data_IF_493286870650
#
_entry.id   IF_493286870650
#
_cell.length_a   1.000
_cell.length_b   1.000
_cell.length_c   1.000
_cell.angle_alpha   90.00
_cell.angle_beta   90.00
_cell.angle_gamma   90.00
#
_symmetry.space_group_name_H-M   'P 1'
#
loop_
_entity.id
_entity.type
_entity.pdbx_description
1 polymer ?
#
# COMPACT_ATOMS: atom_id res chain seq x y z
N UNK A 1 -11.29 -1.14 -17.88
CA UNK A 1 -12.24 -1.18 -17.81
C UNK A 1 -12.29 -3.34 -18.36
N UNK A 2 -12.64 -3.33 -19.61
CA UNK A 2 -12.76 -5.12 -19.58
C UNK A 2 -12.49 -6.26 -18.73
N UNK A 3 -11.08 -6.12 -18.33
CA UNK A 3 -10.70 -6.80 -17.95
C UNK A 3 -10.77 -6.77 -15.86
N UNK A 4 -11.48 -5.89 -16.16
CA UNK A 4 -12.30 -5.56 -14.11
C UNK A 4 -13.46 -6.56 -14.48
N UNK A 5 -14.36 -5.95 -15.38
CA UNK A 5 -15.75 -6.89 -15.87
C UNK A 5 -15.78 -8.59 -16.07
N UNK A 6 -14.35 -8.39 -16.64
CA UNK A 6 -14.22 -10.16 -16.94
C UNK A 6 -13.99 -10.84 -15.32
N UNK A 7 -13.40 -10.15 -14.58
CA UNK A 7 -12.41 -10.46 -13.38
C UNK A 7 -13.83 -10.40 -12.69
N UNK A 8 -14.70 -9.28 -12.39
CA UNK A 8 -15.83 -9.04 -11.04
C UNK A 8 -16.79 -10.11 -11.60
N UNK A 9 -17.13 -10.43 -12.90
CA UNK A 9 -17.75 -11.23 -13.74
C UNK A 9 -17.75 -12.73 -13.40
N UNK A 10 -16.35 -13.19 -12.79
CA UNK A 10 -15.34 -14.28 -13.06
C UNK A 10 -15.65 -14.76 -11.13
N UNK A 11 -15.34 -14.24 -10.45
CA UNK A 11 -15.31 -13.99 -9.36
C UNK A 11 -16.71 -13.72 -8.44
N UNK A 12 -17.30 -13.73 -7.84
CA UNK A 12 -18.74 -13.56 -7.24
C UNK A 12 -17.96 -12.48 -6.08
N UNK A 13 -17.16 -13.09 -5.22
CA UNK A 13 -17.14 -12.53 -4.03
C UNK A 13 -15.83 -11.73 -4.21
N UNK A 14 -15.23 -11.44 -5.31
CA UNK A 14 -14.37 -10.81 -5.38
C UNK A 14 -14.23 -9.28 -5.32
N UNK A 15 -13.59 -8.24 -4.35
CA UNK A 15 -13.65 -6.98 -4.62
C UNK A 15 -12.60 -6.45 -4.49
N UNK A 16 -12.58 -5.25 -5.68
CA UNK A 16 -11.35 -4.71 -6.04
C UNK A 16 -10.94 -3.51 -5.19
N UNK A 17 -10.32 -2.92 -4.60
CA UNK A 17 -9.71 -1.69 -4.27
C UNK A 17 -8.64 -0.71 -4.77
N UNK A 18 -8.98 0.16 -5.14
CA UNK A 18 -8.17 1.11 -6.65
C UNK A 18 -7.72 1.95 -5.55
N UNK A 19 -6.85 2.40 -5.51
CA UNK A 19 -5.74 3.24 -5.06
C UNK A 19 -4.95 4.23 -6.11
N UNK A 20 -5.28 5.72 -6.21
CA UNK A 20 -4.74 6.55 -7.26
C UNK A 20 -3.08 6.48 -7.25
N UNK A 21 -2.34 6.73 -8.04
CA UNK A 21 -0.84 6.87 -7.82
C UNK A 21 -0.42 8.64 -8.64
N UNK A 22 -0.04 9.43 -8.29
CA UNK A 22 0.57 11.20 -9.12
C UNK A 22 0.95 10.48 -10.41
N UNK A 23 1.19 9.37 -10.97
CA UNK A 23 1.36 8.80 -11.97
C UNK A 23 -0.16 8.69 -12.76
N UNK A 24 -0.54 9.02 -12.42
CA UNK A 24 -1.77 8.43 -12.97
C UNK A 24 -2.18 10.06 -14.10
N UNK A 25 -2.02 9.74 -14.95
CA UNK A 25 -2.28 11.25 -16.07
C UNK A 25 -3.60 11.57 -15.65
N UNK A 26 -4.79 11.40 -15.67
CA UNK A 26 -6.23 11.73 -15.78
C UNK A 26 -6.38 11.90 -14.23
N UNK A 27 -5.76 11.96 -13.24
CA UNK A 27 -5.81 12.40 -11.70
C UNK A 27 -4.75 13.59 -11.32
N UNK A 28 -5.77 14.21 -10.16
CA UNK A 28 -4.53 15.04 -9.13
C UNK A 28 -3.16 15.16 -9.56
N UNK A 29 -2.02 15.74 -9.84
CA UNK A 29 -0.86 15.07 -9.73
C UNK A 29 -0.30 16.20 -8.65
N UNK A 30 -0.96 16.21 -7.60
CA UNK A 30 -0.75 16.17 -6.09
C UNK A 30 -0.93 14.91 -5.26
N UNK A 31 0.19 14.91 -4.44
CA UNK A 31 0.01 14.09 -3.33
C UNK A 31 -0.11 14.81 -1.73
N UNK A 32 -1.20 14.51 -0.96
CA UNK A 32 -2.11 13.62 -1.00
C UNK A 32 -2.96 13.77 -2.30
N UNK A 33 -3.39 12.37 -2.96
CA UNK A 33 -4.81 12.40 -3.87
C UNK A 33 -6.21 11.86 -3.29
N UNK A 34 -6.62 12.74 -3.70
CA UNK A 34 -8.35 12.33 -3.44
C UNK A 34 -8.52 10.96 -3.92
N UNK A 35 -9.42 9.78 -3.84
CA UNK A 35 -10.50 8.84 -4.71
C UNK A 35 -10.35 9.05 -6.07
N UNK A 36 -10.19 8.33 -6.87
CA UNK A 36 -11.14 8.14 -8.19
C UNK A 36 -12.11 8.87 -8.59
N UNK A 37 -12.82 9.29 -9.26
CA UNK A 37 -14.35 9.41 -9.57
C UNK A 37 -15.04 8.67 -9.92
N UNK A 38 -16.17 8.56 -8.98
CA UNK A 38 -16.81 7.35 -9.01
C UNK A 38 -17.43 7.42 -10.12
N UNK A 39 -17.81 8.22 -10.91
CA UNK A 39 -19.09 8.34 -11.85
C UNK A 39 -18.35 7.92 -12.75
N UNK A 40 -17.00 8.20 -13.50
CA UNK A 40 -16.41 7.94 -14.61
C UNK A 40 -15.79 6.93 -14.24
N UNK A 41 -15.59 5.92 -13.03
CA UNK A 41 -15.14 4.22 -12.98
C UNK A 41 -16.00 3.65 -13.04
N UNK A 42 -17.25 4.11 -12.89
CA UNK A 42 -18.48 3.09 -12.59
C UNK A 42 -19.41 3.08 -13.99
N UNK A 43 -19.42 4.13 -14.72
CA UNK A 43 -19.89 3.85 -16.30
C UNK A 43 -19.01 3.03 -16.95
N UNK A 44 -17.73 2.81 -17.14
CA UNK A 44 -16.86 1.89 -17.16
C UNK A 44 -17.84 0.09 -16.68
N UNK A 45 -18.14 0.12 -16.02
CA UNK A 45 -18.54 -1.24 -15.05
C UNK A 45 -20.04 -1.78 -15.60
N UNK A 46 -19.51 -2.80 -16.64
CA UNK A 46 -21.08 -3.67 -17.00
C UNK A 46 -22.19 -4.10 -16.57
N UNK A 47 -22.15 -3.94 -15.08
CA UNK A 47 -23.19 -4.43 -14.61
C UNK A 47 -23.21 -3.09 -12.97
N UNK A 48 -24.21 -3.04 -12.58
CA UNK A 48 -24.47 -2.07 -11.18
C UNK A 48 -24.62 -2.97 -9.90
N UNK A 49 -24.38 -4.48 -10.51
CA UNK A 49 -24.08 -5.22 -9.28
C UNK A 49 -22.45 -5.14 -8.84
N UNK A 50 -21.70 -4.61 -9.47
CA UNK A 50 -20.03 -4.51 -9.38
C UNK A 50 -19.63 -3.07 -8.54
N UNK A 51 -20.64 -2.51 -8.57
CA UNK A 51 -20.78 -1.08 -7.75
C UNK A 51 -20.60 -1.48 -5.88
N UNK A 52 -20.58 -2.72 -5.53
CA UNK A 52 -20.83 -2.88 -4.19
C UNK A 52 -18.93 -3.41 -3.94
N UNK A 53 -18.66 -3.79 -5.06
CA UNK A 53 -17.55 -4.60 -4.83
C UNK A 53 -16.24 -3.60 -5.19
N UNK A 54 -16.78 -2.73 -6.31
CA UNK A 54 -15.39 -1.84 -6.32
C UNK A 54 -14.98 -0.49 -5.29
N UNK A 55 -14.27 -0.63 -4.77
CA UNK A 55 -13.72 0.44 -3.25
C UNK A 55 -12.96 1.03 -4.19
N UNK A 56 -13.18 2.81 -3.93
CA UNK A 56 -12.34 4.00 -4.51
C UNK A 56 -11.41 4.82 -3.27
N UNK A 57 -10.61 4.28 -3.11
CA UNK A 57 -9.51 5.11 -1.79
C UNK A 57 -8.92 6.11 -2.47
N UNK A 58 -8.28 7.06 -1.23
CA UNK A 58 -7.76 7.92 -1.55
C UNK A 58 -6.08 7.47 -1.50
N UNK A 59 -4.78 8.33 -2.26
CA UNK A 59 -3.73 8.27 -1.85
C UNK A 59 -3.13 9.06 -0.87
N UNK A 60 -2.43 8.83 0.29
CA UNK A 60 -2.40 7.17 0.95
C UNK A 60 -3.62 7.20 1.25
N UNK A 61 -4.05 5.39 1.95
CA UNK A 61 -5.52 5.11 2.60
C UNK A 61 -5.05 4.05 3.72
N UNK A 62 -5.91 4.04 4.92
CA UNK A 62 -6.07 3.46 6.03
C UNK A 62 -7.32 2.76 6.10
N UNK A 63 -7.42 1.63 5.74
CA UNK A 63 -8.54 0.86 5.77
C UNK A 63 -8.62 -0.49 6.10
N UNK A 64 -9.67 -0.77 6.65
CA UNK A 64 -9.75 -2.67 6.93
C UNK A 64 -10.66 -3.68 6.40
N UNK A 65 -9.79 -4.65 6.88
CA UNK A 65 -10.53 -5.83 5.74
C UNK A 65 -10.66 -6.90 6.91
N UNK A 66 -11.58 -7.19 7.30
CA UNK A 66 -12.04 -8.52 8.44
C UNK A 66 -11.47 -8.31 9.51
N UNK A 67 -11.32 -6.77 9.97
CA UNK A 67 -10.57 -6.47 10.92
C UNK A 67 -9.26 -6.10 11.27
N UNK A 68 -8.77 -6.54 9.94
CA UNK A 68 -7.01 -6.34 9.66
C UNK A 68 -7.25 -4.93 9.60
N UNK A 69 -6.11 -4.07 9.77
CA UNK A 69 -5.82 -2.50 9.21
C UNK A 69 -4.60 -2.62 8.59
N UNK A 70 -4.41 -2.15 7.07
CA UNK A 70 -4.12 -1.85 5.85
C UNK A 70 -3.52 -0.71 5.82
N UNK A 71 -2.57 -0.60 5.60
CA UNK A 71 -2.01 0.64 5.40
C UNK A 71 -1.34 0.70 3.95
N UNK A 72 -1.99 1.50 2.98
CA UNK A 72 -1.11 1.94 1.87
C UNK A 72 -1.04 3.25 1.08
N UNK A 73 0.12 3.36 0.29
CA UNK A 73 0.32 4.28 -0.60
C UNK A 73 1.22 4.09 -1.50
N UNK A 74 0.91 4.68 -2.82
CA UNK A 74 1.62 4.33 -4.41
C UNK A 74 2.70 5.13 -4.39
N UNK A 75 2.67 6.35 -3.57
CA UNK A 75 4.39 7.01 -3.81
C UNK A 75 5.61 6.13 -3.39
N UNK A 76 6.24 5.95 -4.08
CA UNK A 76 7.50 5.56 -3.92
C UNK A 76 8.38 6.03 -2.85
N UNK A 77 8.05 6.02 -1.37
CA UNK A 77 8.51 6.89 -0.59
C UNK A 77 9.73 6.11 0.22
N UNK A 78 9.93 5.08 -0.10
CA UNK A 78 11.21 3.63 0.33
C UNK A 78 12.26 4.43 -0.78
N UNK A 79 12.02 4.75 -2.08
CA UNK A 79 12.87 5.14 -3.10
C UNK A 79 13.58 6.36 -2.87
N UNK A 80 13.20 7.48 -2.46
CA UNK A 80 12.93 8.71 -2.05
C UNK A 80 14.21 8.72 -0.52
N UNK A 81 13.26 8.07 0.68
CA UNK A 81 14.25 8.16 1.78
C UNK A 81 15.62 7.38 2.12
N UNK A 82 15.42 6.23 1.15
CA UNK A 82 16.78 5.45 0.43
C UNK A 82 17.60 6.67 0.06
N UNK A 83 17.57 7.65 -0.65
CA UNK A 83 18.05 8.69 -1.57
C UNK A 83 18.34 9.57 -0.73
N UNK A 84 17.60 9.92 0.56
CA UNK A 84 18.27 11.24 1.80
C UNK A 84 18.60 10.39 3.02
N UNK A 85 18.63 8.85 3.03
CA UNK A 85 19.08 8.50 4.52
C UNK A 85 20.63 8.67 4.39
N UNK A 86 20.89 9.27 5.57
CA UNK A 86 22.32 8.83 6.20
C UNK A 86 22.24 8.07 7.28
N UNK A 87 23.08 6.96 6.88
CA UNK A 87 22.93 5.99 8.37
C UNK A 87 24.45 5.21 8.30
N UNK A 88 24.90 5.22 9.60
CA UNK A 88 26.12 4.58 10.23
C UNK A 88 25.99 3.75 10.60
N UNK A 89 26.74 2.33 10.30
CA UNK A 89 26.54 1.27 10.91
C UNK A 89 27.50 0.70 11.69
N UNK A 90 27.91 -0.01 12.75
CA UNK A 90 29.30 -0.49 13.44
C UNK A 90 29.07 -2.29 12.70
N UNK A 91 28.06 -2.33 12.57
CA UNK A 91 27.94 -4.09 11.88
C UNK A 91 27.01 -4.18 10.22
N UNK A 92 28.17 -4.49 9.33
CA UNK A 92 27.56 -4.21 8.06
C UNK A 92 26.57 -5.12 8.02
N UNK A 93 26.15 -6.42 8.54
CA UNK A 93 25.31 -7.58 7.71
C UNK A 93 23.58 -7.12 9.13
N UNK A 94 23.84 -6.01 9.81
CA UNK A 94 22.50 -6.44 11.04
C UNK A 94 21.40 -5.80 10.53
N UNK A 95 21.20 -4.67 9.63
CA UNK A 95 19.83 -4.38 9.13
C UNK A 95 19.56 -3.99 7.57
N UNK A 96 18.67 -4.71 7.41
CA UNK A 96 18.57 -4.23 5.92
C UNK A 96 17.78 -3.52 5.97
N UNK A 97 18.41 -2.88 5.12
CA UNK A 97 18.11 -0.97 4.37
C UNK A 97 16.36 -0.87 4.19
N UNK A 98 16.04 -1.70 3.03
CA UNK A 98 14.26 -1.48 3.39
C UNK A 98 13.23 -1.79 4.77
N UNK A 99 13.98 -2.27 5.37
CA UNK A 99 13.16 -2.52 6.68
C UNK A 99 13.49 -1.06 7.65
N UNK A 100 14.64 -0.61 7.68
CA UNK A 100 14.80 0.41 8.48
C UNK A 100 14.22 1.61 7.36
N UNK A 101 14.26 1.75 6.62
CA UNK A 101 13.21 3.15 5.72
C UNK A 101 11.75 2.80 6.45
N UNK A 102 11.17 1.50 6.49
CA UNK A 102 9.84 1.60 6.57
C UNK A 102 9.80 1.53 8.39
N UNK A 103 10.57 1.59 8.89
CA UNK A 103 10.73 1.69 10.38
C UNK A 103 10.70 3.40 10.67
N UNK A 104 10.92 4.18 9.50
CA UNK A 104 10.91 5.38 9.88
C UNK A 104 9.53 6.21 9.52
N UNK A 105 8.60 5.27 8.70
CA UNK A 105 7.06 5.64 8.25
C UNK A 105 6.78 5.16 9.30
N UNK A 106 6.78 4.17 10.33
CA UNK A 106 5.84 4.14 11.55
C UNK A 106 6.86 4.70 12.85
N UNK A 107 7.31 5.30 12.58
CA UNK A 107 8.26 5.89 14.11
C UNK A 107 7.73 6.88 13.27
N UNK A 108 7.67 7.84 12.75
CA UNK A 108 6.97 9.06 12.34
C UNK A 108 5.52 9.70 12.25
N UNK A 109 5.06 8.09 12.24
CA UNK A 109 3.63 8.31 11.97
C UNK A 109 2.83 9.04 10.51
N UNK A 110 3.85 8.64 9.64
CA UNK A 110 3.32 9.39 8.38
C UNK A 110 3.84 8.29 7.30
N UNK A 111 2.93 8.47 6.07
CA UNK A 111 3.40 7.48 4.72
C UNK A 111 4.27 8.37 4.07
N UNK A 112 4.56 9.99 4.57
CA UNK A 112 5.64 10.33 4.13
C UNK A 112 6.51 11.64 4.99
N UNK A 113 7.32 10.93 5.77
CA UNK A 113 7.82 11.50 6.38
C UNK A 113 8.97 12.54 6.13
N UNK A 114 9.25 12.09 4.88
CA UNK A 114 10.78 12.90 4.22
C UNK A 114 10.35 14.42 3.79
N UNK A 115 11.20 15.35 4.43
CA UNK A 115 10.53 17.08 4.16
C UNK A 115 12.42 17.38 3.44
N UNK A 116 12.38 18.39 2.42
CA UNK A 116 11.62 18.30 1.54
C UNK A 116 11.62 16.89 0.48
N UNK A 117 10.70 16.60 -0.38
CA UNK A 117 10.47 15.65 -1.33
C UNK A 117 11.68 16.00 -2.03
N UNK A 118 12.39 14.59 -2.21
CA UNK A 118 13.58 14.50 -3.23
C UNK A 118 13.13 13.98 -4.91
N UNK A 119 12.09 12.98 -4.85
CA UNK A 119 11.70 12.31 -5.59
C UNK A 119 10.43 13.08 -7.03
N UNK A 120 10.81 14.41 -6.83
CA UNK A 120 9.23 15.79 -7.65
C UNK A 120 8.18 14.71 -7.09
N UNK A 121 7.98 14.26 -6.07
CA UNK A 121 6.64 14.53 -5.20
C UNK A 121 6.07 15.61 -4.95
N UNK A 122 5.04 16.02 -5.57
CA UNK A 122 4.36 17.51 -5.12
C UNK A 122 3.98 17.11 -4.26
N UNK A 123 3.90 17.48 -2.72
CA UNK A 123 3.60 17.54 -1.59
C UNK A 123 2.50 18.80 -1.20
N UNK A 124 1.52 18.67 -1.39
CA UNK A 124 0.39 19.54 -0.61
C UNK A 124 0.17 19.62 1.07
N UNK A 125 1.22 20.62 1.35
CA UNK A 125 1.40 20.67 3.02
C UNK A 125 -0.53 20.98 3.44
N UNK A 126 -0.72 21.60 2.83
CA UNK A 126 -2.39 22.07 3.39
C UNK A 126 -2.92 20.69 4.04
N UNK A 127 -2.77 19.53 3.25
CA UNK A 127 -3.54 18.55 3.80
C UNK A 127 -2.87 17.51 4.13
N UNK A 128 -1.64 18.11 5.05
CA UNK A 128 -0.29 17.09 5.52
C UNK A 128 -1.46 16.23 6.80
N UNK A 129 -2.32 16.01 7.48
CA UNK A 129 -3.14 15.49 8.32
C UNK A 129 -3.48 14.35 7.73
N UNK A 130 -3.89 14.34 6.15
CA UNK A 130 -4.47 13.13 5.38
C UNK A 130 -3.40 12.71 4.71
N UNK A 131 -2.29 12.32 5.12
CA UNK A 131 -0.95 11.69 5.22
C UNK A 131 -0.16 11.40 5.85
N UNK A 132 -0.52 11.17 7.37
CA UNK A 132 -0.46 10.90 8.44
C UNK A 132 -0.80 9.39 8.34
N UNK A 133 -0.42 8.50 9.34
CA UNK A 133 -0.63 7.17 9.70
C UNK A 133 -1.89 7.76 10.80
N UNK A 134 -2.94 6.94 11.34
CA UNK A 134 -4.07 7.10 11.81
C UNK A 134 -3.64 6.18 13.14
N UNK A 135 -3.41 5.29 12.44
CA UNK A 135 -3.04 4.06 13.73
C UNK A 135 -1.63 3.07 13.13
N UNK A 136 -1.16 2.36 13.42
CA UNK A 136 -0.03 1.48 13.06
C UNK A 136 -0.90 0.42 12.32
N UNK A 137 -0.32 0.50 11.03
CA UNK A 137 -1.23 -0.65 10.55
C UNK A 137 -1.08 -2.05 10.68
N UNK A 138 -1.93 -2.96 10.88
CA UNK A 138 -1.10 -4.40 10.56
C UNK A 138 -0.23 -4.75 9.56
N UNK A 139 -1.12 -4.04 8.32
CA UNK A 139 -0.23 -4.92 6.73
C UNK A 139 0.16 -3.49 6.29
N UNK A 140 1.16 -2.96 5.77
CA UNK A 140 1.81 -1.87 5.74
C UNK A 140 2.45 -2.28 3.60
N UNK A 141 1.39 -1.62 2.76
CA UNK A 141 1.61 -2.33 1.57
C UNK A 141 2.60 -0.79 1.20
N UNK A 142 4.22 -0.70 0.69
CA UNK A 142 4.71 0.17 0.13
C UNK A 142 5.28 -0.52 -1.18
N UNK A 143 4.84 -0.12 -2.02
CA UNK A 143 4.90 -0.70 -3.64
C UNK A 143 6.18 0.55 -4.22
N UNK A 144 7.00 0.03 -4.13
CA UNK A 144 8.88 0.30 -4.85
C UNK A 144 9.30 -0.09 -5.85
N UNK A 145 10.36 0.34 -6.72
CA UNK A 145 11.09 -0.35 -8.02
C UNK A 145 12.41 -0.59 -7.59
N UNK A 146 12.77 -0.63 -6.24
CA UNK A 146 13.61 -1.25 -5.35
C UNK A 146 13.42 -2.59 -5.17
N UNK A 147 14.03 -3.46 -4.58
CA UNK A 147 14.07 -4.79 -4.15
C UNK A 147 12.88 -5.39 -3.28
N UNK A 148 11.74 -6.16 -3.88
CA UNK A 148 10.54 -6.93 -3.51
C UNK A 148 11.12 -6.96 -1.74
N UNK A 149 10.64 -6.95 -0.89
CA UNK A 149 10.75 -7.59 0.55
C UNK A 149 9.34 -8.07 0.96
N UNK A 150 9.54 -8.19 2.25
CA UNK A 150 8.24 -8.78 3.21
C UNK A 150 9.06 -9.33 4.42
N UNK A 151 9.04 -8.45 5.50
CA UNK A 151 8.67 -8.97 6.92
C UNK A 151 8.39 -7.91 8.00
N UNK A 152 8.45 -8.08 9.34
CA UNK A 152 7.71 -7.60 10.40
C UNK A 152 8.27 -6.44 10.62
N UNK A 153 8.07 -5.30 10.39
CA UNK A 153 9.04 -3.77 11.52
C UNK A 153 7.90 -3.49 12.36
N UNK A 154 8.13 -2.86 13.46
CA UNK A 154 7.73 -2.59 14.77
C UNK A 154 6.26 -3.07 14.77
N UNK A 155 6.28 -4.96 14.52
CA UNK A 155 4.66 -5.06 14.63
C UNK A 155 3.82 -5.32 13.09
N UNK A 156 4.05 -4.46 12.67
CA UNK A 156 3.57 -4.12 11.19
C UNK A 156 4.04 -5.35 10.05
N UNK A 157 3.13 -5.76 9.47
CA UNK A 157 3.89 -6.81 8.73
C UNK A 157 3.94 -5.67 7.22
N UNK A 158 5.21 -5.58 6.67
CA UNK A 158 5.69 -4.48 5.42
C UNK A 158 5.56 -5.59 4.32
N UNK A 159 4.87 -4.95 3.57
CA UNK A 159 5.21 -5.69 1.69
C UNK A 159 5.84 -4.55 0.78
N UNK A 160 6.59 -5.10 0.15
CA UNK A 160 7.15 -3.89 -1.68
C UNK A 160 6.51 -5.41 -2.22
N UNK A 161 5.45 -5.62 -3.06
CA UNK A 161 5.15 -6.24 -4.13
C UNK A 161 6.39 -5.83 -5.36
N UNK A 162 6.84 -5.12 -5.71
CA UNK A 162 7.32 -4.50 -6.74
C UNK A 162 6.45 -4.23 -7.22
N UNK A 163 6.83 -3.78 -8.61
CA UNK A 163 6.26 -3.14 -10.22
C UNK A 163 5.32 -4.67 -10.36
N UNK A 164 4.20 -4.82 -10.97
CA UNK A 164 3.42 -5.53 -12.04
C UNK A 164 4.24 -5.95 -13.94
N UNK A 165 4.68 -4.90 -13.93
CA UNK A 165 5.41 -4.49 -15.28
C UNK A 165 6.80 -3.88 -14.85
N UNK A 166 8.02 -4.19 -15.86
CA UNK A 166 8.81 -3.12 -15.27
C UNK A 166 9.71 -3.45 -17.31
N UNK A 167 9.42 -2.34 -17.57
CA UNK A 167 9.94 -2.07 -19.25
C UNK A 167 8.84 -2.92 -20.07
N UNK A 168 10.02 -3.69 -20.51
CA UNK A 168 9.16 -4.88 -21.71
C UNK A 168 8.82 -6.53 -21.24
N UNK A 169 9.43 -6.36 -19.99
CA UNK A 169 9.08 -7.53 -19.00
C UNK A 169 8.39 -7.50 -17.89
N UNK A 170 7.16 -8.76 -17.54
CA UNK A 170 6.79 -9.06 -16.69
C UNK A 170 7.50 -8.59 -15.75
N UNK A 171 6.37 -8.25 -14.03
CA UNK A 171 6.98 -7.81 -13.02
C UNK A 171 6.28 -8.88 -11.98
N UNK A 172 5.84 -8.48 -11.12
CA UNK A 172 5.38 -9.35 -9.96
C UNK A 172 4.08 -8.84 -8.84
N UNK A 173 3.75 -9.36 -8.36
CA UNK A 173 2.50 -9.12 -7.15
C UNK A 173 2.98 -9.70 -5.82
N UNK A 174 2.18 -9.32 -4.73
CA UNK A 174 1.90 -10.28 -3.58
C UNK A 174 0.77 -10.99 -3.63
N UNK A 175 0.39 -12.01 -2.67
CA UNK A 175 -0.78 -12.88 -2.24
C UNK A 175 -0.42 -13.17 -0.81
N UNK A 176 -1.68 -12.55 -0.28
CA UNK A 176 -1.59 -12.45 1.29
C UNK A 176 -2.42 -13.67 1.74
N UNK A 177 -1.75 -14.67 2.24
CA UNK A 177 -3.14 -15.26 2.96
C UNK A 177 -3.39 -15.29 4.71
N UNK A 178 -4.35 -14.28 5.11
CA UNK A 178 -4.64 -14.20 6.60
C UNK A 178 -5.27 -14.87 7.25
N UNK A 179 -4.57 -16.08 8.05
CA UNK A 179 -5.55 -16.56 9.03
C UNK A 179 -6.70 -16.26 9.28
N UNK A 180 -7.72 -16.68 9.76
CA UNK A 180 -8.78 -15.88 10.71
C UNK A 180 -7.98 -16.24 12.21
N UNK A 181 -8.35 -14.96 12.96
CA UNK A 181 -8.21 -15.39 14.41
C UNK A 181 -9.54 -15.47 14.62
N UNK A 182 -9.41 -16.77 15.80
CA UNK A 182 -10.91 -17.02 16.78
C UNK A 182 -11.67 -16.01 17.09
N UNK A 183 -12.39 -15.98 17.61
CA UNK A 183 -13.59 -14.98 17.87
C UNK A 183 -13.16 -14.90 19.77
N UNK A 184 -13.13 -13.96 19.85
CA UNK A 184 -12.45 -13.71 21.17
C UNK A 184 -13.72 -12.48 21.87
N UNK A 185 -14.26 -12.39 23.08
CA UNK A 185 -15.09 -11.79 23.70
C UNK A 185 -14.25 -10.22 24.27
N UNK A 186 -12.89 -10.67 24.38
CA UNK A 186 -11.91 -9.35 24.84
C UNK A 186 -11.18 -8.55 23.61
N UNK A 187 -10.83 -7.53 23.88
CA UNK A 187 -10.19 -6.71 22.85
C UNK A 187 -8.34 -7.66 22.61
N UNK A 188 -7.75 -8.27 22.18
CA UNK A 188 -6.89 -8.37 21.87
C UNK A 188 -5.86 -8.08 20.33
N UNK A 189 -4.92 -7.83 20.69
CA UNK A 189 -3.74 -8.14 19.64
C UNK A 189 -4.08 -8.69 18.43
N UNK A 190 -4.15 -8.07 17.14
CA UNK A 190 -4.49 -8.43 15.21
C UNK A 190 -3.46 -10.13 15.46
N UNK A 191 -2.54 -10.30 16.09
CA UNK A 191 -1.39 -10.26 15.48
C UNK A 191 -1.14 -11.12 14.17
N UNK A 192 -1.60 -10.02 13.29
CA UNK A 192 -1.69 -10.28 11.84
C UNK A 192 -0.44 -11.03 11.51
N UNK A 193 0.77 -9.99 11.78
CA UNK A 193 2.09 -10.92 11.14
C UNK A 193 2.35 -12.62 11.17
N UNK A 194 2.03 -12.56 12.48
CA UNK A 194 2.02 -14.33 12.85
C UNK A 194 1.11 -15.44 12.04
N UNK A 195 -0.03 -15.17 11.46
CA UNK A 195 -1.42 -15.47 10.69
C UNK A 195 -1.48 -15.59 9.58
N UNK A 196 -0.38 -14.77 8.94
CA UNK A 196 0.07 -14.84 7.53
C UNK A 196 0.73 -15.04 6.84
N UNK A 197 0.49 -15.68 5.38
CA UNK A 197 1.74 -15.94 4.65
C UNK A 197 1.74 -15.00 3.66
N UNK A 198 2.85 -14.70 2.84
CA UNK A 198 2.90 -13.43 2.14
C UNK A 198 3.78 -14.44 1.15
N UNK A 199 2.86 -14.02 -0.42
CA UNK A 199 4.01 -14.81 -1.16
C UNK A 199 3.67 -13.77 -2.21
N UNK A 200 5.36 -13.41 -3.02
CA UNK A 200 5.42 -12.65 -3.72
C UNK A 200 5.89 -13.63 -5.15
N UNK A 201 4.51 -12.86 -6.40
CA UNK A 201 4.65 -14.27 -7.27
C UNK A 201 4.84 -13.31 -8.46
N UNK A 202 5.09 -14.38 -9.90
CA UNK A 202 5.65 -13.08 -10.89
C UNK A 202 4.46 -13.39 -11.84
N UNK A 203 4.24 -12.60 -12.88
CA UNK A 203 3.45 -12.13 -13.97
C UNK A 203 3.64 -12.87 -15.28
#
# INVERSE_FOLDING_TARGET
VAKFNTLLSALPNCHLVLIPSVRDVHHPYVYPQPPFDRTVVFEGLDSSDFHSRVHLLSNPSTFTINGTVFGATTTDILLELGGAEFHRTQQPNQQQRLFRLTEQLLRQHSYFPLFPSTGDTPLDLKYMEQFQLPVRPDVLLLPSVLNRFCGVVQESLCVNPGQLSKGQAGGTYAELTILPKGHHETPEAHQVAQRTLVEVKRI
#
